data_IF_639149814884
#
_entry.id   IF_639149814884
#
_cell.length_a   1.000
_cell.length_b   1.000
_cell.length_c   1.000
_cell.angle_alpha   90.00
_cell.angle_beta   90.00
_cell.angle_gamma   90.00
#
_symmetry.space_group_name_H-M   'P 1'
#
loop_
_entity.id
_entity.type
_entity.pdbx_description
1 polymer ?
#
# COMPACT_ATOMS: atom_id res chain seq x y z
N UNK A 1 1.79 -16.72 -5.67
CA UNK A 1 3.28 -17.01 -6.25
C UNK A 1 3.98 -16.23 -4.95
N UNK A 2 4.44 -17.06 -4.60
CA UNK A 2 5.73 -16.41 -3.93
C UNK A 2 7.06 -15.06 -4.67
N UNK A 3 6.34 -13.85 -4.45
CA UNK A 3 8.05 -13.09 -4.50
C UNK A 3 9.14 -13.45 -4.13
N UNK A 4 9.42 -14.56 -5.16
CA UNK A 4 10.77 -15.01 -4.75
C UNK A 4 12.12 -14.69 -5.45
N UNK A 5 12.24 -13.92 -6.21
CA UNK A 5 12.94 -13.57 -7.50
C UNK A 5 13.23 -11.87 -7.43
N UNK A 6 14.09 -10.98 -7.14
CA UNK A 6 13.96 -9.70 -7.48
C UNK A 6 13.24 -9.22 -8.78
N UNK A 7 12.63 -8.01 -8.83
CA UNK A 7 12.05 -7.92 -10.39
C UNK A 7 13.37 -7.15 -11.33
N UNK A 8 13.29 -6.94 -12.26
CA UNK A 8 14.20 -6.68 -13.30
C UNK A 8 14.37 -5.03 -12.71
N UNK A 9 15.61 -4.67 -13.44
CA UNK A 9 16.08 -3.09 -12.63
C UNK A 9 15.30 -1.99 -13.59
N UNK A 10 14.88 -1.19 -12.53
CA UNK A 10 13.77 -0.46 -13.36
C UNK A 10 13.58 0.73 -12.06
N UNK A 11 12.87 2.01 -12.55
CA UNK A 11 12.06 2.94 -11.35
C UNK A 11 10.93 2.54 -10.92
N UNK A 12 11.45 2.50 -9.21
CA UNK A 12 9.96 2.34 -8.18
C UNK A 12 9.46 3.78 -7.69
N UNK A 13 8.51 3.87 -7.63
CA UNK A 13 8.18 5.08 -6.98
C UNK A 13 7.09 4.50 -5.40
N UNK A 14 7.88 4.48 -4.36
CA UNK A 14 7.19 4.01 -3.29
C UNK A 14 6.41 5.12 -2.26
N UNK A 15 4.80 5.06 -2.22
CA UNK A 15 3.99 5.59 -1.99
C UNK A 15 3.31 5.20 -0.83
N UNK A 16 3.74 6.07 0.21
CA UNK A 16 3.49 6.25 1.37
C UNK A 16 4.68 5.28 2.46
N UNK A 17 5.72 6.06 1.95
CA UNK A 17 6.89 5.24 2.66
C UNK A 17 7.12 5.56 3.76
N UNK A 18 6.59 6.18 4.67
CA UNK A 18 6.87 6.63 5.98
C UNK A 18 8.61 6.47 6.54
N UNK A 19 8.65 5.50 7.56
CA UNK A 19 10.49 5.64 7.92
C UNK A 19 10.20 3.80 7.30
N UNK A 20 9.52 3.72 6.30
CA UNK A 20 10.32 2.39 5.99
C UNK A 20 11.12 1.64 4.69
N UNK A 21 11.49 0.81 4.90
CA UNK A 21 12.70 0.42 3.94
C UNK A 21 11.81 -0.32 2.98
N UNK A 22 12.15 -0.13 1.60
CA UNK A 22 11.61 -0.81 0.19
C UNK A 22 11.80 -2.53 0.51
N UNK A 23 10.86 -2.96 -0.21
CA UNK A 23 10.61 -4.33 0.14
C UNK A 23 12.37 -5.10 -1.25
N UNK A 24 12.64 -5.71 -0.22
CA UNK A 24 13.48 -6.61 -1.02
C UNK A 24 13.41 -7.02 -2.29
N UNK A 25 12.43 -7.43 -2.99
CA UNK A 25 11.93 -7.86 -4.72
C UNK A 25 12.48 -6.55 -5.43
N UNK A 26 12.61 -5.33 -4.69
CA UNK A 26 13.03 -4.23 -5.43
C UNK A 26 14.32 -4.13 -5.92
N UNK A 27 15.08 -5.25 -5.43
CA UNK A 27 16.62 -4.83 -4.76
C UNK A 27 17.54 -4.00 -6.44
N UNK A 28 17.51 -3.57 -7.23
CA UNK A 28 18.05 -3.17 -7.78
C UNK A 28 17.24 -2.09 -8.86
N UNK A 29 16.34 -1.57 -8.17
CA UNK A 29 15.73 -0.54 -8.69
C UNK A 29 16.10 1.31 -8.33
N UNK A 30 15.36 1.77 -8.65
CA UNK A 30 15.78 3.06 -8.47
C UNK A 30 14.64 3.46 -7.80
N UNK A 31 14.62 3.97 -6.24
CA UNK A 31 13.75 4.08 -5.36
C UNK A 31 13.30 6.00 -5.76
N UNK A 32 12.21 6.40 -5.35
CA UNK A 32 11.86 7.46 -5.29
C UNK A 32 10.70 7.50 -4.26
N UNK A 33 11.14 7.87 -2.84
CA UNK A 33 10.46 7.57 -1.97
C UNK A 33 8.91 9.24 -2.01
N UNK A 34 7.72 8.91 -1.89
CA UNK A 34 6.71 9.88 -1.88
C UNK A 34 5.52 9.62 -0.44
N UNK A 35 5.71 10.79 0.02
CA UNK A 35 4.86 10.93 1.41
C UNK A 35 4.32 12.11 1.91
N UNK A 36 3.39 12.04 2.49
CA UNK A 36 2.74 13.41 2.99
C UNK A 36 3.12 14.09 4.37
N UNK A 37 3.87 13.24 5.07
CA UNK A 37 4.74 13.31 6.41
C UNK A 37 6.08 14.35 6.02
N UNK A 38 6.13 15.22 6.32
CA UNK A 38 7.22 15.90 5.88
C UNK A 38 8.60 15.04 6.88
N UNK A 39 8.58 14.46 7.66
CA UNK A 39 9.13 13.74 8.94
C UNK A 39 10.02 12.74 8.56
N UNK A 40 9.53 12.14 7.51
CA UNK A 40 9.94 11.16 6.82
C UNK A 40 11.18 11.48 6.10
N UNK A 41 11.40 12.57 5.39
CA UNK A 41 12.46 12.99 4.33
C UNK A 41 12.12 12.78 3.57
N UNK A 42 10.81 12.14 2.55
CA UNK A 42 10.52 11.85 1.30
C UNK A 42 11.33 12.82 0.55
N UNK A 43 11.46 12.09 -1.08
CA UNK A 43 11.56 12.76 -2.17
C UNK A 43 10.97 13.19 -2.77
N UNK A 44 9.60 13.20 -2.29
CA UNK A 44 8.84 14.13 -3.46
C UNK A 44 7.62 14.26 -1.74
N UNK A 45 7.20 15.55 -1.24
CA UNK A 45 6.39 15.26 -0.17
C UNK A 45 5.50 15.61 -1.12
N UNK A 46 4.24 14.64 -0.65
CA UNK A 46 2.73 14.77 -1.95
C UNK A 46 2.27 13.96 -1.51
N UNK A 47 0.43 14.27 -1.11
CA UNK A 47 -0.40 13.40 -1.15
C UNK A 47 -0.80 12.58 -2.27
N UNK A 48 -0.87 10.99 -1.58
CA UNK A 48 -1.20 9.90 -2.50
C UNK A 48 -2.33 9.92 -3.61
N UNK A 49 -3.47 10.96 -3.49
CA UNK A 49 -4.48 11.71 -3.67
C UNK A 49 -4.26 13.06 -4.93
N UNK A 50 -2.96 13.12 -4.90
CA UNK A 50 -2.56 14.29 -5.61
C UNK A 50 -0.98 14.57 -5.65
N UNK A 51 -0.17 13.58 -6.99
CA UNK A 51 0.94 13.18 -6.74
C UNK A 51 1.95 14.22 -7.76
N UNK A 52 0.87 15.65 -7.96
CA UNK A 52 1.32 16.40 -9.01
C UNK A 52 1.85 15.99 -10.27
N UNK A 53 2.93 16.57 -11.10
CA UNK A 53 3.39 16.34 -12.45
C UNK A 53 4.45 15.16 -12.41
N UNK A 54 4.36 13.95 -11.90
CA UNK A 54 5.38 12.85 -11.65
C UNK A 54 4.43 11.64 -12.67
N UNK A 55 5.77 11.07 -12.98
CA UNK A 55 5.44 9.49 -13.61
C UNK A 55 6.83 8.92 -14.16
N UNK A 56 6.04 7.96 -15.10
CA UNK A 56 7.59 7.18 -15.86
C UNK A 56 8.22 5.87 -15.34
N UNK A 57 7.14 5.28 -14.11
CA UNK A 57 7.79 4.82 -13.02
C UNK A 57 7.32 3.26 -13.86
N UNK A 58 8.36 2.16 -13.44
CA UNK A 58 8.13 0.79 -14.19
C UNK A 58 7.20 0.10 -13.01
N UNK A 59 7.51 0.64 -11.81
CA UNK A 59 7.08 -0.30 -10.20
C UNK A 59 6.69 1.09 -9.84
N UNK A 60 5.25 0.62 -8.86
CA UNK A 60 4.66 1.76 -7.79
C UNK A 60 4.69 0.45 -6.65
N UNK A 61 5.32 1.10 -5.54
CA UNK A 61 5.08 -0.17 -4.22
C UNK A 61 4.11 0.78 -2.98
N UNK A 62 3.00 0.49 -2.72
CA UNK A 62 2.49 0.58 -1.14
C UNK A 62 2.01 -0.05 -0.27
N UNK A 63 2.60 -0.03 1.07
CA UNK A 63 2.63 -0.57 2.30
C UNK A 63 1.80 -0.51 3.20
N UNK A 64 0.48 -0.84 3.70
CA UNK A 64 0.23 -0.27 4.72
C UNK A 64 0.03 1.55 4.92
N UNK A 65 -0.96 1.97 3.68
CA UNK A 65 -0.87 3.30 3.49
C UNK A 65 -2.10 3.63 2.90
N UNK A 66 -3.13 2.78 1.78
CA UNK A 66 -4.14 3.35 1.25
C UNK A 66 -5.23 2.94 2.37
N UNK A 67 -5.43 2.20 3.41
CA UNK A 67 -6.17 2.03 4.48
C UNK A 67 -6.47 3.39 5.18
N UNK A 68 -5.62 4.34 4.74
CA UNK A 68 -5.41 5.57 5.94
C UNK A 68 -6.45 6.57 4.87
N UNK A 69 -7.20 6.33 3.83
CA UNK A 69 -8.02 6.72 2.75
C UNK A 69 -9.27 6.15 2.78
N UNK A 70 -10.14 7.03 3.47
CA UNK A 70 -11.80 7.01 2.56
C UNK A 70 -12.03 6.20 1.78
N UNK A 71 -13.35 5.75 1.51
CA UNK A 71 -13.29 4.73 0.07
C UNK A 71 -13.34 5.73 -1.00
N UNK A 72 -13.62 7.23 -0.89
CA UNK A 72 -13.41 8.21 -2.28
C UNK A 72 -12.01 8.60 -2.61
N UNK A 73 -11.58 8.81 -1.65
CA UNK A 73 -9.81 9.19 -2.20
C UNK A 73 -8.89 8.39 -2.05
N UNK A 74 -9.18 6.97 -1.83
CA UNK A 74 -8.69 5.47 -1.62
C UNK A 74 -8.90 5.53 -3.86
N UNK A 75 -10.10 5.79 -4.34
CA UNK A 75 -10.23 5.34 -5.28
C UNK A 75 -9.59 6.35 -5.91
N UNK A 76 -9.38 7.89 -5.73
CA UNK A 76 -8.29 8.85 -6.51
C UNK A 76 -7.23 8.27 -6.20
N UNK A 77 -6.95 8.18 -5.47
CA UNK A 77 -5.29 7.55 -5.29
C UNK A 77 -5.22 6.37 -6.06
N UNK A 78 -5.67 5.46 -6.03
CA UNK A 78 -5.51 4.45 -7.26
C UNK A 78 -5.52 4.87 -8.65
N UNK A 79 -6.70 5.52 -9.21
CA UNK A 79 -6.64 6.26 -10.48
C UNK A 79 -4.79 7.21 -10.57
N UNK A 80 -4.50 7.62 -9.42
CA UNK A 80 -3.63 8.19 -9.18
C UNK A 80 -2.35 7.10 -9.64
N UNK A 81 -2.02 6.02 -9.05
CA UNK A 81 -1.29 5.17 -9.27
C UNK A 81 -1.08 4.62 -10.30
N UNK A 82 -2.18 4.36 -10.94
CA UNK A 82 -2.06 3.46 -12.37
C UNK A 82 -1.62 4.84 -13.36
N UNK A 83 -2.04 6.16 -13.23
CA UNK A 83 -1.41 7.31 -14.24
C UNK A 83 0.12 7.29 -13.75
N UNK A 84 0.52 7.09 -13.04
CA UNK A 84 2.20 7.33 -12.75
C UNK A 84 3.24 6.30 -13.27
N UNK A 85 2.74 5.49 -13.61
CA UNK A 85 3.33 3.90 -14.19
C UNK A 85 3.19 4.32 -15.42
N UNK A 86 4.19 3.31 -16.11
CA UNK A 86 4.47 3.79 -17.33
C UNK A 86 3.29 2.33 -18.09
N UNK A 87 2.69 2.45 -19.45
CA UNK A 87 2.62 0.99 -19.82
C UNK A 87 3.31 -0.37 -19.95
N UNK A 88 2.79 -1.00 -19.39
CA UNK A 88 3.23 -2.93 -18.50
C UNK A 88 3.72 -2.55 -17.44
N UNK A 89 3.72 -1.18 -16.64
CA UNK A 89 3.80 -1.53 -15.53
C UNK A 89 3.13 -1.91 -14.39
N UNK A 90 3.89 -1.92 -13.26
CA UNK A 90 3.22 -3.41 -11.89
C UNK A 90 3.18 -2.04 -10.80
N UNK A 91 1.99 -2.47 -10.31
CA UNK A 91 1.71 -1.81 -8.81
C UNK A 91 1.70 -3.05 -8.23
N UNK A 92 1.88 -2.42 -6.82
CA UNK A 92 2.32 -3.76 -5.74
C UNK A 92 1.70 -2.97 -3.97
N UNK A 93 0.39 -3.41 -4.30
CA UNK A 93 0.01 -2.95 -2.93
C UNK A 93 -0.93 -3.68 -1.60
N UNK A 94 -0.44 -3.34 -0.43
CA UNK A 94 -0.40 -4.00 0.47
C UNK A 94 -1.09 -3.72 1.57
N UNK A 95 -2.39 -3.70 2.07
CA UNK A 95 -3.29 -3.60 2.97
C UNK A 95 -3.36 -4.74 4.18
N UNK A 96 -4.03 -4.53 5.14
CA UNK A 96 -4.58 -5.50 6.23
C UNK A 96 -5.68 -6.39 5.65
N UNK A 97 -5.33 -7.28 5.99
CA UNK A 97 -6.57 -8.33 5.78
C UNK A 97 -7.83 -8.14 6.75
N UNK A 98 -8.93 -8.16 6.46
CA UNK A 98 -9.66 -8.14 7.70
C UNK A 98 -10.74 -9.16 7.43
N UNK A 99 -10.07 -9.80 6.39
CA UNK A 99 -11.44 -11.46 6.23
C UNK A 99 -11.35 -12.46 7.49
N UNK A 100 -12.53 -12.78 8.01
CA UNK A 100 -12.30 -13.88 9.12
C UNK A 100 -11.94 -13.01 10.48
N UNK A 101 -11.12 -11.81 10.71
CA UNK A 101 -10.83 -11.04 11.43
C UNK A 101 -12.11 -10.20 12.72
N UNK A 102 -12.16 -11.26 13.81
CA UNK A 102 -12.87 -10.16 14.82
C UNK A 102 -12.13 -8.89 15.79
N UNK A 103 -12.89 -7.62 15.68
CA UNK A 103 -12.01 -6.92 16.07
C UNK A 103 -12.06 -6.69 17.65
N UNK A 104 -11.29 -7.67 18.27
CA UNK A 104 -11.14 -7.86 19.36
C UNK A 104 -9.69 -7.39 19.73
N UNK A 105 -9.21 -7.35 20.82
CA UNK A 105 -8.22 -6.41 21.71
C UNK A 105 -6.84 -7.65 21.73
N UNK A 106 -7.41 -8.67 21.63
CA UNK A 106 -6.73 -10.12 21.55
C UNK A 106 -5.53 -10.15 20.33
N UNK A 107 -3.97 -10.01 20.93
CA UNK A 107 -3.16 -9.77 20.08
C UNK A 107 -3.24 -11.15 18.96
N UNK A 108 -3.12 -10.58 17.87
CA UNK A 108 -2.80 -11.69 16.69
C UNK A 108 -1.45 -12.15 16.36
N UNK A 109 -0.65 -10.92 16.10
CA UNK A 109 1.10 -11.19 15.70
C UNK A 109 1.50 -10.07 16.56
N UNK A 110 3.07 -10.74 16.48
CA UNK A 110 3.90 -9.21 17.18
C UNK A 110 4.25 -8.56 15.98
N UNK A 111 4.38 -7.36 15.68
CA UNK A 111 5.39 -6.39 14.77
C UNK A 111 6.66 -5.65 15.13
N UNK A 112 7.12 -5.00 14.20
CA UNK A 112 8.57 -3.94 14.79
C UNK A 112 7.98 -2.99 15.61
N UNK A 113 6.55 -2.58 15.31
CA UNK A 113 5.67 -1.41 15.88
C UNK A 113 4.99 -2.08 17.49
N UNK A 114 4.96 -3.44 17.82
CA UNK A 114 4.46 -4.02 18.92
C UNK A 114 3.44 -4.99 18.60
N UNK A 115 2.65 -5.43 19.36
CA UNK A 115 1.47 -5.67 19.14
C UNK A 115 0.44 -5.49 18.52
N UNK A 116 0.08 -6.65 17.51
CA UNK A 116 -1.34 -6.16 16.70
C UNK A 116 -2.57 -6.53 17.14
N UNK A 117 -3.34 -6.18 17.58
CA UNK A 117 -4.79 -7.19 17.59
C UNK A 117 -5.35 -6.81 16.31
N UNK A 118 -6.87 -7.83 16.50
CA UNK A 118 -8.26 -7.53 15.43
C UNK A 118 -8.46 -6.31 15.41
N UNK A 119 -8.68 -5.25 16.36
CA UNK A 119 -9.30 -3.82 16.22
C UNK A 119 -8.26 -3.48 15.96
N UNK A 120 -6.87 -3.50 15.94
CA UNK A 120 -5.84 -2.27 15.38
C UNK A 120 -5.68 -2.66 13.75
N UNK A 121 -6.58 -4.40 13.04
CA UNK A 121 -6.52 -3.72 11.64
C UNK A 121 -7.82 -3.55 10.86
N UNK A 122 -8.70 -3.06 12.04
CA UNK A 122 -9.54 -2.33 11.63
C UNK A 122 -9.67 -0.71 11.47
N UNK A 123 -8.82 -0.47 12.71
CA UNK A 123 -9.32 0.89 13.05
C UNK A 123 -7.82 1.60 13.41
N UNK A 124 -6.71 0.81 12.98
CA UNK A 124 -4.97 1.55 12.94
C UNK A 124 -4.62 0.98 14.78
N UNK A 125 -2.83 1.42 14.09
CA UNK A 125 -2.09 0.99 15.86
C UNK A 125 -2.16 2.12 16.03
N UNK A 126 -2.37 2.55 17.13
CA UNK A 126 -2.45 3.57 18.14
C UNK A 126 -2.91 5.13 17.33
N UNK A 127 -4.13 4.98 16.94
CA UNK A 127 -4.51 6.54 16.11
C UNK A 127 -4.75 7.43 17.15
N UNK A 128 -4.60 7.27 18.22
CA UNK A 128 -4.84 8.91 19.28
C UNK A 128 -3.87 9.39 19.78
N UNK A 129 -2.72 8.84 19.46
CA UNK A 129 -1.05 9.20 19.04
C UNK A 129 -0.53 9.66 17.62
N UNK A 130 -1.02 9.41 16.57
CA UNK A 130 -1.03 9.67 15.39
C UNK A 130 -1.69 9.30 14.49
N UNK A 131 -3.03 10.17 14.62
CA UNK A 131 -4.39 10.45 13.80
C UNK A 131 -4.06 9.45 11.90
N UNK A 132 -3.09 9.86 11.62
CA UNK A 132 -2.73 9.63 10.48
C UNK A 132 -2.67 8.16 10.35
N UNK A 133 -2.15 7.40 11.60
CA UNK A 133 -2.59 6.31 11.34
C UNK A 133 -4.39 5.51 12.15
N UNK A 134 -4.79 6.30 11.67
CA UNK A 134 -6.12 5.87 11.37
C UNK A 134 -6.76 5.17 10.56
N UNK A 135 -7.30 3.99 10.41
CA UNK A 135 -7.74 3.14 9.14
C UNK A 135 -9.07 3.69 8.79
N UNK A 136 -9.44 4.22 8.02
CA UNK A 136 -10.76 4.81 7.24
C UNK A 136 -11.01 3.87 6.21
N UNK A 137 -10.75 2.55 5.61
CA UNK A 137 -11.37 1.64 5.02
C UNK A 137 -10.68 0.36 5.25
N UNK A 138 -11.49 -0.41 5.48
CA UNK A 138 -11.39 -2.27 5.75
C UNK A 138 -10.88 -2.89 4.52
N UNK A 139 -10.00 -3.66 4.11
CA UNK A 139 -10.18 -4.47 2.70
C UNK A 139 -10.28 -6.14 2.89
N UNK A 140 -10.99 -6.29 2.19
CA UNK A 140 -11.07 -8.16 1.67
C UNK A 140 -10.68 -8.15 0.38
N UNK A 141 -10.22 -9.46 0.67
CA UNK A 141 -9.87 -9.46 -1.13
C UNK A 141 -10.45 -9.68 -2.12
N UNK A 142 -11.41 -9.50 -2.60
CA UNK A 142 -12.41 -9.14 -3.06
C UNK A 142 -12.56 -7.37 -3.37
N UNK A 143 -13.15 -7.07 -2.22
CA UNK A 143 -12.79 -5.20 -2.01
C UNK A 143 -11.43 -4.99 -3.10
N UNK A 144 -10.70 -5.42 -2.95
CA UNK A 144 -9.05 -4.72 -3.07
C UNK A 144 -8.34 -5.03 -4.63
N UNK A 145 -9.34 -6.61 -4.42
CA UNK A 145 -9.30 -6.69 -6.31
C UNK A 145 -10.35 -5.53 -7.04
N UNK A 146 -11.57 -5.59 -6.65
CA UNK A 146 -12.85 -4.57 -7.26
C UNK A 146 -12.00 -3.42 -7.64
N UNK A 147 -11.19 -2.26 -6.09
CA UNK A 147 -10.96 -1.28 -6.38
C UNK A 147 -9.79 -0.92 -7.24
N UNK A 148 -9.06 -1.99 -7.37
CA UNK A 148 -7.62 -2.07 -8.30
C UNK A 148 -8.27 -2.17 -9.82
N UNK A 149 -9.52 -3.06 -9.87
CA UNK A 149 -9.42 -3.20 -11.29
C UNK A 149 -10.34 -1.55 -11.75
N UNK A 150 -11.25 -1.26 -10.93
CA UNK A 150 -11.65 -0.12 -11.08
C UNK A 150 -10.96 1.06 -11.70
N UNK A 151 -9.66 1.09 -10.66
CA UNK A 151 -8.63 2.38 -11.45
C UNK A 151 -8.31 2.14 -13.13
N UNK A 152 -8.54 0.68 -13.14
CA UNK A 152 -8.09 0.45 -14.67
C UNK A 152 -6.97 -0.67 -14.95
N UNK A 153 -6.06 -1.26 -13.81
CA UNK A 153 -5.43 -2.40 -13.53
C UNK A 153 -5.74 -3.43 -14.07
N UNK A 154 -5.51 -4.23 -15.04
CA UNK A 154 -5.59 -5.47 -15.90
C UNK A 154 -4.37 -6.21 -16.39
N UNK A 155 -4.41 -7.63 -15.80
CA UNK A 155 -5.17 -8.14 -15.10
C UNK A 155 -4.63 -7.85 -13.62
N UNK A 156 -5.45 -8.48 -12.67
CA UNK A 156 -5.74 -7.97 -11.44
C UNK A 156 -4.89 -9.65 -10.30
N UNK A 157 -4.61 -9.25 -9.78
CA UNK A 157 -4.28 -10.58 -8.58
C UNK A 157 -4.10 -10.17 -7.50
N UNK A 158 -5.06 -10.87 -6.47
CA UNK A 158 -4.67 -10.44 -4.93
C UNK A 158 -4.72 -11.29 -4.34
N UNK A 159 -3.82 -11.63 -3.63
CA UNK A 159 -3.17 -13.20 -2.65
C UNK A 159 -3.13 -12.68 -1.09
N UNK A 160 -3.81 -13.27 0.05
CA UNK A 160 -3.95 -13.04 1.15
C UNK A 160 -1.85 -14.22 1.99
N UNK A 161 -1.31 -12.76 2.16
CA UNK A 161 -0.01 -13.61 3.03
C UNK A 161 0.06 -13.42 4.44
N UNK A 162 1.03 -14.07 5.21
CA UNK A 162 1.78 -13.76 6.32
C UNK A 162 1.11 -12.71 7.00
N UNK A 163 0.89 -12.81 8.22
CA UNK A 163 0.58 -11.72 9.52
C UNK A 163 -0.71 -10.54 8.67
N UNK A 164 -2.20 -11.49 8.81
CA UNK A 164 -3.15 -10.78 8.15
C UNK A 164 -2.58 -9.49 6.51
N UNK A 165 -1.98 -9.93 5.81
CA UNK A 165 -1.74 -9.31 4.46
C UNK A 165 -2.64 -9.29 3.35
N UNK A 166 -3.19 -8.72 2.81
CA UNK A 166 -3.59 -8.09 1.45
C UNK A 166 -2.29 -7.96 0.45
N UNK A 167 -1.94 -9.06 -0.49
CA UNK A 167 -0.72 -8.35 -1.95
C UNK A 167 -1.76 -7.93 -2.97
N UNK A 168 -1.83 -7.08 -3.13
CA UNK A 168 -2.40 -6.86 -4.65
C UNK A 168 -1.81 -6.44 -6.21
N UNK A 169 -1.62 -7.19 -6.80
CA UNK A 169 -0.78 -6.94 -7.53
C UNK A 169 -1.90 -6.32 -9.41
N UNK A 170 -1.50 -5.16 -9.57
CA UNK A 170 -1.95 -4.82 -10.72
C UNK A 170 -1.42 -4.37 -12.06
N UNK A 171 -1.27 -4.82 -13.13
CA UNK A 171 -0.74 -4.22 -14.54
C UNK A 171 -1.50 -3.34 -14.95
N UNK A 172 -0.92 -2.61 -15.54
CA UNK A 172 -1.21 -1.16 -16.65
C UNK A 172 -1.35 -1.01 -17.74
#
# INVERSE_FOLDING_TARGET
MELSSALPPGKVLHVGCGGSLLHPIFSGCEETRLDIDPDHKPDILASMTHMGNIGGFDYLFSCHSLEHLGPADGAIALGEFYRVLKPGGLAFIVVPDVEDVAPTFETLYDSPAGPITGHDLYFGHRPERNPWMAHKTAFLRDTLQAALEGAGFAPVKVTRAANYQLIGIGHK
#
